data_IF_778374521051
#
_entry.id   IF_778374521051
#
_cell.length_a   1.000
_cell.length_b   1.000
_cell.length_c   1.000
_cell.angle_alpha   90.00
_cell.angle_beta   90.00
_cell.angle_gamma   90.00
#
_symmetry.space_group_name_H-M   'P 1'
#
loop_
_entity.id
_entity.type
_entity.pdbx_description
1 polymer ?
#
# COMPACT_ATOMS: atom_id res chain seq x y z
N UNK A 1 12.36 -20.56 -12.06
CA UNK A 1 11.57 -21.21 -11.67
C UNK A 1 10.67 -20.23 -10.42
N UNK A 2 10.31 -19.16 -10.52
CA UNK A 2 9.52 -18.51 -9.13
C UNK A 2 9.27 -19.81 -8.04
N UNK A 3 9.90 -19.81 -7.18
CA UNK A 3 9.52 -20.33 -5.78
C UNK A 3 8.05 -20.34 -5.65
N UNK A 4 7.56 -21.50 -4.71
CA UNK A 4 5.57 -21.46 -4.22
C UNK A 4 5.81 -20.23 -3.50
N UNK A 5 7.08 -19.45 -2.60
CA UNK A 5 6.66 -18.79 -1.49
C UNK A 5 6.86 -17.45 -2.43
N UNK A 6 6.97 -17.30 -3.27
CA UNK A 6 7.29 -15.87 -4.54
C UNK A 6 5.56 -15.40 -4.91
N UNK A 7 5.45 -16.40 -5.14
CA UNK A 7 3.54 -16.26 -5.84
C UNK A 7 2.85 -15.66 -4.37
N UNK A 8 3.24 -16.77 -3.24
CA UNK A 8 2.25 -16.22 -2.23
C UNK A 8 2.64 -14.85 -1.73
N UNK A 9 3.80 -14.58 -2.21
CA UNK A 9 4.13 -12.90 -1.77
C UNK A 9 3.75 -11.81 -2.33
N UNK A 10 3.68 -12.20 -3.50
CA UNK A 10 2.96 -11.08 -4.46
C UNK A 10 1.63 -10.92 -4.21
N UNK A 11 0.80 -12.27 -4.18
CA UNK A 11 -0.10 -12.32 -3.93
C UNK A 11 -0.78 -11.27 -2.49
N UNK A 12 -0.02 -11.80 -1.64
CA UNK A 12 -0.10 -10.70 -0.26
C UNK A 12 0.37 -9.42 -0.55
N UNK A 13 1.07 -8.88 -1.07
CA UNK A 13 1.62 -7.82 -1.44
C UNK A 13 0.51 -6.84 -2.21
N UNK A 14 0.12 -7.38 -2.89
CA UNK A 14 -0.79 -7.17 -4.10
C UNK A 14 -2.36 -6.44 -3.13
N UNK A 15 -2.57 -7.81 -1.92
CA UNK A 15 -3.99 -7.66 -1.31
C UNK A 15 -3.55 -6.28 0.05
N UNK A 16 -1.91 -6.05 0.23
CA UNK A 16 -1.71 -4.93 1.18
C UNK A 16 -2.20 -3.72 0.23
N UNK A 17 -0.99 -3.50 -0.93
CA UNK A 17 -1.40 -2.55 -1.96
C UNK A 17 -2.97 -1.97 -1.86
N UNK A 18 -3.62 -2.71 -1.74
CA UNK A 18 -5.60 -2.98 -2.16
C UNK A 18 -6.19 -2.23 -0.49
N UNK A 19 -5.60 -2.35 0.41
CA UNK A 19 -5.80 -2.31 1.67
C UNK A 19 -5.00 -1.19 2.26
N UNK A 20 -4.11 -0.92 1.88
CA UNK A 20 -3.30 0.56 2.08
C UNK A 20 -4.17 1.47 1.47
N UNK A 21 -4.25 1.53 0.00
CA UNK A 21 -4.83 2.17 -0.60
C UNK A 21 -6.56 2.78 0.22
N UNK A 22 -7.67 1.82 0.27
CA UNK A 22 -8.46 1.76 1.15
C UNK A 22 -8.49 2.42 2.95
N UNK A 23 -7.24 2.49 2.96
CA UNK A 23 -7.16 2.53 4.74
C UNK A 23 -6.39 4.14 4.95
N UNK A 24 -5.76 4.43 3.59
CA UNK A 24 -5.11 6.12 3.48
C UNK A 24 -6.11 6.86 3.10
N UNK A 25 -7.29 6.11 1.99
CA UNK A 25 -8.69 7.23 1.45
C UNK A 25 -9.84 7.45 2.73
N UNK A 26 -9.93 6.48 3.61
CA UNK A 26 -10.74 6.46 4.44
C UNK A 26 -10.19 7.55 5.90
N UNK A 27 -8.90 7.21 5.74
CA UNK A 27 -7.91 8.43 6.71
C UNK A 27 -8.02 9.72 6.21
N UNK A 28 -7.77 10.26 4.69
CA UNK A 28 -7.83 11.12 4.57
C UNK A 28 -9.06 11.74 4.25
N UNK A 29 -10.16 11.02 3.47
CA UNK A 29 -11.71 11.93 3.00
C UNK A 29 -12.70 11.19 4.02
N UNK A 30 -12.53 10.61 4.99
CA UNK A 30 -13.59 10.43 6.11
C UNK A 30 -12.48 11.19 7.22
N UNK A 31 -11.74 10.32 8.16
CA UNK A 31 -11.44 10.74 9.89
C UNK A 31 -11.39 12.53 9.28
N UNK A 32 -10.12 12.90 8.74
CA UNK A 32 -9.85 14.67 8.50
C UNK A 32 -11.04 15.06 8.13
N UNK A 33 -11.90 15.16 7.35
CA UNK A 33 -13.14 15.76 7.25
C UNK A 33 -14.10 16.19 8.79
N UNK A 34 -14.18 14.63 9.29
CA UNK A 34 -15.10 14.37 10.47
C UNK A 34 -14.04 15.51 11.63
N UNK A 35 -13.19 15.37 11.55
CA UNK A 35 -12.26 16.16 12.70
C UNK A 35 -12.15 17.64 12.50
N UNK A 36 -12.27 17.95 10.84
CA UNK A 36 -11.72 19.76 10.42
C UNK A 36 -13.79 19.97 10.72
N UNK A 37 -14.72 19.30 10.05
CA UNK A 37 -15.90 19.32 10.47
C UNK A 37 -16.86 19.50 11.21
N UNK A 38 -16.55 18.60 12.16
CA UNK A 38 -16.98 18.15 13.27
C UNK A 38 -16.81 18.70 14.56
N UNK A 39 -15.55 18.60 14.85
CA UNK A 39 -14.44 18.94 16.08
C UNK A 39 -14.40 17.94 16.56
N UNK A 40 -14.50 15.92 15.80
CA UNK A 40 -14.73 15.29 16.24
C UNK A 40 -13.29 14.01 16.49
N UNK A 41 -12.46 13.93 17.60
CA UNK A 41 -11.93 13.37 17.07
C UNK A 41 -11.42 11.97 17.78
N UNK A 42 -12.29 11.47 18.25
CA UNK A 42 -12.70 10.23 18.68
C UNK A 42 -12.10 8.71 17.95
N UNK A 43 -12.72 9.09 16.52
CA UNK A 43 -12.23 8.29 15.27
C UNK A 43 -10.51 8.36 14.87
N UNK A 44 -10.22 9.46 15.24
CA UNK A 44 -8.58 9.08 14.55
C UNK A 44 -7.87 8.03 14.96
N UNK A 45 -8.00 8.08 16.61
CA UNK A 45 -6.72 6.86 17.14
C UNK A 45 -7.04 5.40 15.98
N UNK A 46 -8.53 5.10 15.78
CA UNK A 46 -8.80 3.92 15.09
C UNK A 46 -8.09 4.01 13.67
N UNK A 47 -8.58 4.85 13.17
CA UNK A 47 -8.28 5.34 11.74
C UNK A 47 -6.58 5.55 11.37
N UNK A 48 -6.13 5.80 11.89
CA UNK A 48 -4.68 6.16 12.50
C UNK A 48 -3.86 4.67 12.45
N UNK A 49 -4.11 4.05 13.28
CA UNK A 49 -3.63 2.50 13.35
C UNK A 49 -4.11 1.83 12.34
N UNK A 50 -5.57 1.87 12.06
CA UNK A 50 -5.91 1.05 10.55
C UNK A 50 -4.93 0.94 9.26
N UNK A 51 -5.02 2.30 9.59
CA UNK A 51 -3.66 2.89 8.45
C UNK A 51 -2.30 2.47 8.83
N UNK A 52 -2.05 2.83 9.29
CA UNK A 52 -0.49 2.68 10.60
C UNK A 52 -0.25 1.24 10.07
N UNK A 53 -1.04 0.17 10.32
CA UNK A 53 -0.44 -1.02 10.37
C UNK A 53 -0.73 -1.53 8.91
N UNK A 54 -1.57 -0.93 7.53
CA UNK A 54 -1.47 -1.80 6.42
C UNK A 54 -0.36 -0.98 5.49
N UNK A 55 -0.10 0.34 5.93
CA UNK A 55 1.39 1.00 5.60
C UNK A 55 2.50 0.03 6.06
N UNK A 56 2.38 -0.21 7.16
CA UNK A 56 3.81 -0.92 7.72
C UNK A 56 3.76 -2.05 7.26
N UNK A 57 2.71 -3.23 6.67
CA UNK A 57 3.16 -4.14 5.98
C UNK A 57 2.95 -3.76 4.57
N UNK A 58 2.65 -2.73 4.22
CA UNK A 58 2.91 -2.50 2.95
C UNK A 58 4.41 -2.39 2.81
N UNK A 59 5.17 -1.53 3.25
CA UNK A 59 6.62 -1.39 3.43
C UNK A 59 7.57 -2.42 3.45
N UNK A 60 6.45 -3.49 4.02
CA UNK A 60 7.86 -4.55 4.48
C UNK A 60 7.86 -5.78 3.36
N UNK A 61 6.40 -5.31 2.53
CA UNK A 61 6.33 -6.48 1.81
C UNK A 61 6.93 -5.80 0.40
N UNK A 62 7.00 -4.82 0.74
CA UNK A 62 7.80 -3.98 -0.94
C UNK A 62 9.25 -3.98 -0.66
N UNK A 63 10.16 -4.12 0.30
CA UNK A 63 11.40 -4.70 0.78
C UNK A 63 11.56 -5.93 -0.38
N UNK A 64 10.36 -6.75 0.36
CA UNK A 64 11.21 -8.28 -0.15
C UNK A 64 10.51 -8.54 -1.82
N UNK A 65 9.68 -7.94 -2.32
CA UNK A 65 8.71 -7.96 -3.61
C UNK A 65 10.19 -7.08 -4.80
N UNK A 66 10.68 -6.54 -3.83
CA UNK A 66 11.67 -5.77 -4.60
C UNK A 66 12.63 -6.93 -5.54
N UNK A 67 12.88 -7.59 -4.58
CA UNK A 67 13.94 -8.79 -5.43
C UNK A 67 13.30 -9.26 -6.64
N UNK A 68 12.41 -9.71 -6.47
CA UNK A 68 11.28 -10.51 -7.47
C UNK A 68 10.81 -9.77 -8.68
N UNK A 69 10.61 -8.32 -8.51
CA UNK A 69 10.14 -7.77 -9.49
C UNK A 69 12.27 -6.81 -10.10
N UNK A 70 12.52 -6.74 -8.98
CA UNK A 70 13.55 -6.81 -9.85
C UNK A 70 14.09 -5.28 -10.11
N UNK A 71 13.00 -4.48 -9.52
CA UNK A 71 13.15 -3.05 -9.41
C UNK A 71 14.82 -2.12 -9.21
N UNK A 72 15.04 -1.42 -10.03
CA UNK A 72 15.84 -0.24 -9.29
C UNK A 72 15.70 0.52 -8.50
N UNK A 73 16.40 1.04 -8.11
CA UNK A 73 16.90 1.90 -6.96
C UNK A 73 15.67 2.83 -6.85
N UNK A 74 15.35 3.62 -8.09
CA UNK A 74 14.49 4.99 -8.42
C UNK A 74 12.74 4.77 -8.38
N UNK A 75 13.22 3.72 -9.03
CA UNK A 75 11.62 2.91 -9.05
C UNK A 75 11.09 2.50 -7.60
N UNK A 76 11.73 2.03 -6.81
CA UNK A 76 11.83 1.13 -5.11
C UNK A 76 11.40 2.40 -4.26
N UNK A 77 12.26 3.91 -4.39
CA UNK A 77 11.89 5.11 -4.00
C UNK A 77 10.53 5.84 -4.37
N UNK A 78 10.40 5.80 -5.61
CA UNK A 78 9.05 6.16 -6.12
C UNK A 78 7.81 5.18 -5.21
N UNK A 79 7.91 3.73 -5.38
CA UNK A 79 6.93 3.43 -4.74
C UNK A 79 6.63 3.06 -3.35
N UNK A 80 7.49 3.77 -2.44
CA UNK A 80 7.55 3.79 -0.95
C UNK A 80 7.03 5.83 -1.06
N UNK A 81 7.43 6.32 -2.22
CA UNK A 81 6.52 7.15 -2.04
C UNK A 81 5.20 7.49 -2.52
N UNK A 82 4.83 6.50 -3.24
CA UNK A 82 3.22 6.41 -3.65
C UNK A 82 2.41 5.60 -1.87
N UNK A 83 3.37 5.33 -0.95
CA UNK A 83 2.38 4.74 -0.01
C UNK A 83 2.08 6.17 1.31
N UNK A 84 2.70 7.25 1.02
CA UNK A 84 2.10 8.51 1.43
C UNK A 84 1.38 9.49 0.98
N UNK A 85 1.04 9.01 -0.18
CA UNK A 85 0.27 9.76 -1.35
C UNK A 85 -1.67 8.64 -1.96
N UNK A 86 -2.70 9.29 -1.27
CA UNK A 86 -3.70 8.70 -0.87
C UNK A 86 -3.80 8.45 -2.35
N UNK A 87 -4.31 7.12 -2.71
CA UNK A 87 -4.80 6.49 -4.39
C UNK A 87 -3.40 6.17 -4.97
N UNK A 88 -2.23 6.66 -4.16
CA UNK A 88 -0.84 6.68 -5.33
C UNK A 88 -0.33 5.07 -5.55
N UNK A 89 -0.71 4.25 -4.47
CA UNK A 89 -0.73 2.56 -4.19
C UNK A 89 -1.63 2.18 -5.36
N UNK A 90 -3.02 2.54 -5.71
CA UNK A 90 -3.27 1.78 -6.96
C UNK A 90 -2.01 1.53 -8.02
N UNK A 91 -1.34 2.73 -8.40
CA UNK A 91 -0.32 2.91 -9.50
C UNK A 91 0.61 1.53 -9.60
N UNK A 92 0.88 1.38 -8.48
CA UNK A 92 1.65 0.03 -7.93
C UNK A 92 0.98 -1.34 -8.26
N UNK A 93 -0.56 -1.28 -7.90
CA UNK A 93 -1.12 -2.32 -7.77
C UNK A 93 -1.61 -2.20 -9.06
N UNK A 94 -1.30 -1.40 -10.03
CA UNK A 94 -1.85 -1.79 -11.45
C UNK A 94 -0.32 -2.32 -12.14
N UNK A 95 0.58 -2.11 -12.08
CA UNK A 95 2.01 -2.36 -12.31
C UNK A 95 2.97 -3.72 -12.03
N UNK A 96 2.45 -4.08 -10.78
CA UNK A 96 2.00 -5.51 -10.65
C UNK A 96 1.00 -6.52 -10.96
N UNK A 97 -0.08 -6.25 -11.83
CA UNK A 97 -1.19 -6.80 -12.07
C UNK A 97 -0.28 -6.94 -13.73
N UNK A 98 -0.01 -5.90 -14.32
CA UNK A 98 0.84 -5.87 -15.58
C UNK A 98 1.94 -6.75 -16.10
N UNK A 99 2.41 -6.93 -14.95
CA UNK A 99 3.68 -7.84 -14.75
C UNK A 99 3.02 -9.07 -14.90
N UNK A 100 2.35 -9.81 -14.08
CA UNK A 100 1.91 -10.79 -13.67
C UNK A 100 1.44 -11.21 -15.39
N UNK A 101 0.79 -10.09 -16.09
CA UNK A 101 0.02 -10.64 -17.20
C UNK A 101 0.89 -10.94 -18.63
N UNK A 102 2.09 -10.45 -18.18
CA UNK A 102 3.39 -10.05 -19.35
C UNK A 102 4.08 -11.72 -18.93
N UNK A 103 3.97 -12.61 -17.58
CA UNK A 103 4.88 -13.80 -17.68
C UNK A 103 4.05 -15.12 -17.84
#
# INVERSE_FOLDING_TARGET
MLNVSDEKLKKWFSTSCVWETISCTLLFLVAMPIKYQFDYVLPMPFAGCFHGFWFTAYLILLFRVRRIYKWDDEDFIIYVMYAFIPFATLAVHKVIKEDKNNR
#
